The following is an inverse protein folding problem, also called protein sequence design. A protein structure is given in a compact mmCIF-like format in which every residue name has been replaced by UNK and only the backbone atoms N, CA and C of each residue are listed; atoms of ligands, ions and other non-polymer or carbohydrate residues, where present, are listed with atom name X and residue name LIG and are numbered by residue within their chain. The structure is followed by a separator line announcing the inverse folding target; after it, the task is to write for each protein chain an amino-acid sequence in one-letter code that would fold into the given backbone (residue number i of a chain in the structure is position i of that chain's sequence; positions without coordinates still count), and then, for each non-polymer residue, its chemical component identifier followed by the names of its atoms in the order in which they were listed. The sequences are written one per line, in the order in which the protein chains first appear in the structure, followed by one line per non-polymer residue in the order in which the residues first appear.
data_IF_421217763347
#
_entry.id   IF_421217763347
#
_cell.length_a   1.000
_cell.length_b   1.000
_cell.length_c   1.000
_cell.angle_alpha   90.00
_cell.angle_beta   90.00
_cell.angle_gamma   90.00
#
_symmetry.space_group_name_H-M   'P 1'
#
loop_
_entity.id
_entity.type
_entity.pdbx_description
1 polymer ?
#
# COMPACT_ATOMS: atom_id res chain seq x y z
N UNK A 1 -0.43 12.03 -24.98
CA UNK A 1 -1.97 12.01 -24.50
C UNK A 1 -2.40 11.07 -23.91
N UNK A 2 -3.46 11.19 -22.87
CA UNK A 2 -4.46 10.47 -22.01
C UNK A 2 -5.68 10.17 -23.10
N UNK A 3 -5.71 8.88 -23.99
CA UNK A 3 -7.05 8.74 -24.36
C UNK A 3 -7.90 7.79 -23.66
N UNK A 4 -9.25 8.15 -24.09
CA UNK A 4 -10.45 7.32 -23.09
C UNK A 4 -11.04 5.89 -24.10
N UNK A 5 -11.30 4.99 -23.58
CA UNK A 5 -11.31 3.82 -24.08
C UNK A 5 -13.00 3.83 -23.89
N UNK A 6 -13.54 3.33 -25.13
CA UNK A 6 -15.12 3.38 -25.07
C UNK A 6 -15.37 1.72 -25.55
N UNK A 7 -16.40 1.47 -25.18
CA UNK A 7 -16.64 -0.42 -25.45
C UNK A 7 -16.97 0.07 -27.22
N UNK A 8 -17.76 0.61 -27.33
CA UNK A 8 -18.05 1.14 -29.01
C UNK A 8 -17.91 1.89 -29.61
N UNK A 9 -17.77 2.27 -30.75
CA UNK A 9 -18.00 3.42 -31.83
C UNK A 9 -19.25 4.13 -31.21
N UNK A 10 -20.25 3.98 -31.16
CA UNK A 10 -21.32 4.53 -30.53
C UNK A 10 -20.88 6.03 -29.44
N UNK A 11 -20.79 4.42 -28.43
CA UNK A 11 -20.12 5.62 -27.26
C UNK A 11 -18.98 6.33 -27.59
N UNK A 12 -18.45 6.11 -28.37
CA UNK A 12 -16.95 7.14 -28.69
C UNK A 12 -17.58 8.47 -29.35
N UNK A 13 -18.35 7.86 -30.37
CA UNK A 13 -18.99 9.29 -30.85
C UNK A 13 -19.57 10.52 -29.88
N UNK A 14 -20.62 9.74 -28.87
CA UNK A 14 -21.45 10.49 -27.81
C UNK A 14 -20.48 11.10 -27.16
N UNK A 15 -19.15 10.75 -26.76
CA UNK A 15 -18.10 11.20 -26.04
C UNK A 15 -17.69 12.37 -26.55
N UNK A 16 -17.46 12.54 -27.82
CA UNK A 16 -16.87 13.55 -28.50
C UNK A 16 -17.82 14.57 -28.98
N UNK A 17 -18.72 14.14 -29.44
CA UNK A 17 -19.85 14.99 -29.23
C UNK A 17 -20.72 16.08 -27.80
N UNK A 18 -20.42 15.30 -27.37
CA UNK A 18 -20.74 16.19 -25.78
C UNK A 18 -19.52 16.61 -25.48
N UNK A 19 -18.19 16.50 -25.70
CA UNK A 19 -16.37 17.37 -25.60
C UNK A 19 -16.88 18.44 -26.27
N UNK A 20 -17.28 18.15 -27.61
CA UNK A 20 -17.47 19.58 -28.46
C UNK A 20 -18.66 20.32 -28.45
N UNK A 21 -20.10 19.87 -27.47
CA UNK A 21 -20.89 21.03 -27.37
C UNK A 21 -20.18 21.86 -26.31
N UNK A 22 -19.79 21.35 -24.60
CA UNK A 22 -19.39 21.85 -23.92
C UNK A 22 -18.24 22.30 -23.53
N UNK A 23 -17.09 22.23 -24.90
CA UNK A 23 -15.69 22.96 -24.72
C UNK A 23 -14.73 22.42 -24.18
N UNK A 24 -14.91 21.11 -24.13
CA UNK A 24 -14.03 20.24 -23.16
C UNK A 24 -12.57 20.10 -23.93
N UNK A 25 -12.21 20.75 -25.16
CA UNK A 25 -10.73 20.46 -25.61
C UNK A 25 -10.67 19.56 -26.70
N UNK A 26 -9.37 18.64 -27.12
CA UNK A 26 -9.08 17.68 -27.56
C UNK A 26 -9.09 16.54 -27.26
N UNK A 27 -10.19 15.83 -27.70
CA UNK A 27 -10.08 14.79 -26.96
C UNK A 27 -10.18 13.25 -27.68
N UNK A 28 -8.92 12.00 -27.15
CA UNK A 28 -8.67 11.06 -27.90
C UNK A 28 -9.59 10.02 -27.77
N UNK A 29 -10.20 9.50 -28.42
CA UNK A 29 -11.27 8.33 -27.65
C UNK A 29 -10.62 7.11 -28.47
N UNK A 30 -10.46 5.40 -28.00
CA UNK A 30 -10.37 4.34 -28.50
C UNK A 30 -11.61 3.43 -28.88
N UNK A 31 -12.36 3.05 -29.65
CA UNK A 31 -13.52 2.42 -29.79
C UNK A 31 -13.15 0.47 -29.63
N UNK A 32 -13.34 0.20 -28.26
CA UNK A 32 -12.91 -1.33 -28.22
C UNK A 32 -13.41 -2.00 -29.59
N UNK A 33 -14.57 -2.01 -29.93
CA UNK A 33 -15.30 -2.85 -31.17
C UNK A 33 -14.05 -2.95 -32.28
N UNK A 34 -13.64 -1.62 -32.60
CA UNK A 34 -13.19 -1.87 -33.56
C UNK A 34 -11.18 -2.00 -33.93
N UNK A 35 -11.15 -2.51 -32.61
CA UNK A 35 -9.64 -2.94 -32.05
C UNK A 35 -9.34 -4.62 -32.55
N UNK A 36 -8.67 -4.20 -33.25
CA UNK A 36 -8.66 -5.47 -34.04
C UNK A 36 -7.57 -6.44 -33.24
N UNK A 37 -7.61 -7.34 -32.37
CA UNK A 37 -7.16 -8.34 -32.38
C UNK A 37 -6.05 -9.38 -33.19
N UNK A 38 -4.84 -8.70 -33.41
CA UNK A 38 -4.11 -8.71 -34.82
C UNK A 38 -3.67 -9.78 -34.11
N UNK A 39 -3.15 -10.59 -34.93
CA UNK A 39 -2.25 -11.77 -34.43
C UNK A 39 -0.74 -11.39 -34.79
N UNK A 40 -0.13 -12.26 -33.79
CA UNK A 40 1.04 -12.17 -33.22
C UNK A 40 2.27 -12.13 -33.98
N UNK A 41 1.64 -11.42 -35.08
CA UNK A 41 3.01 -12.00 -36.59
C UNK A 41 3.28 -10.65 -37.31
N UNK A 42 3.76 -9.85 -36.17
CA UNK A 42 4.81 -8.41 -36.85
C UNK A 42 5.86 -8.10 -36.92
N UNK A 43 6.58 -8.66 -35.28
CA UNK A 43 7.53 -8.71 -35.24
C UNK A 43 8.56 -9.98 -34.61
N UNK A 44 9.42 -10.84 -35.37
CA UNK A 44 10.38 -11.74 -34.81
C UNK A 44 11.03 -11.56 -33.52
N UNK A 45 9.94 -12.17 -32.24
CA UNK A 45 10.68 -11.96 -31.28
C UNK A 45 12.28 -11.87 -31.01
N UNK A 46 12.89 -12.96 -31.64
CA UNK A 46 14.26 -13.83 -31.06
C UNK A 46 14.77 -12.97 -31.77
N UNK A 47 14.76 -11.39 -32.34
CA UNK A 47 16.11 -10.32 -32.65
C UNK A 47 16.06 -9.22 -32.24
N UNK A 48 14.51 -9.10 -31.13
CA UNK A 48 14.50 -7.44 -30.87
C UNK A 48 15.25 -7.96 -29.34
N UNK A 49 16.52 -6.57 -28.85
CA UNK A 49 17.14 -6.57 -27.41
C UNK A 49 15.95 -6.33 -26.52
N UNK A 50 16.26 -7.27 -25.19
CA UNK A 50 15.00 -6.43 -24.44
C UNK A 50 13.48 -7.41 -23.83
N UNK A 51 12.86 -7.16 -23.06
CA UNK A 51 11.85 -8.12 -22.14
C UNK A 51 10.69 -7.07 -23.07
N UNK A 52 9.38 -7.83 -24.07
CA UNK A 52 8.58 -6.91 -24.91
C UNK A 52 7.83 -6.17 -23.08
N UNK A 53 7.20 -4.65 -23.79
CA UNK A 53 6.47 -3.84 -22.58
C UNK A 53 5.41 -4.24 -21.99
N UNK A 54 4.58 -5.53 -22.77
CA UNK A 54 3.69 -6.12 -22.66
C UNK A 54 3.99 -7.03 -21.11
N UNK A 55 4.97 -7.82 -21.26
CA UNK A 55 5.02 -8.36 -20.20
C UNK A 55 5.25 -7.89 -18.88
N UNK A 56 5.49 -6.65 -18.51
CA UNK A 56 5.59 -6.24 -17.51
C UNK A 56 4.55 -5.35 -17.05
N UNK A 57 3.42 -4.98 -17.54
CA UNK A 57 2.76 -4.42 -16.86
C UNK A 57 0.86 -5.59 -17.12
N UNK A 58 0.38 -5.56 -15.93
CA UNK A 58 -1.20 -6.37 -15.57
C UNK A 58 -1.93 -6.09 -16.11
N UNK A 59 -2.37 -6.09 -17.53
CA UNK A 59 -3.66 -5.59 -18.26
C UNK A 59 -5.09 -6.33 -17.87
N UNK A 60 -6.14 -6.27 -17.57
CA UNK A 60 -7.29 -6.82 -17.54
C UNK A 60 -7.84 -7.45 -19.01
N UNK A 61 -8.23 -8.71 -19.00
CA UNK A 61 -8.32 -9.62 -20.11
C UNK A 61 -9.12 -8.95 -21.61
N UNK A 62 -10.57 -8.12 -20.88
CA UNK A 62 -10.94 -7.63 -21.93
C UNK A 62 -10.27 -5.99 -22.21
N UNK A 63 -9.22 -6.04 -21.98
CA UNK A 63 -8.01 -4.40 -22.86
C UNK A 63 -6.82 -5.25 -23.46
N UNK A 64 -6.83 -6.79 -23.35
CA UNK A 64 -5.25 -6.88 -23.82
C UNK A 64 -5.67 -7.19 -25.08
N UNK A 65 -6.15 -7.35 -25.85
CA UNK A 65 -6.19 -6.66 -27.65
C UNK A 65 -5.89 -4.90 -27.55
N UNK A 66 -6.58 -4.06 -27.15
CA UNK A 66 -5.56 -2.99 -27.01
C UNK A 66 -4.72 -2.90 -26.53
N UNK A 67 -4.16 -3.46 -25.49
CA UNK A 67 -3.05 -2.89 -25.04
C UNK A 67 -1.87 -3.51 -26.10
N UNK A 68 -2.14 -4.52 -26.85
CA UNK A 68 -1.01 -5.03 -27.44
C UNK A 68 -1.54 -4.65 -29.04
N UNK A 69 -2.39 -3.94 -29.28
CA UNK A 69 -2.01 -3.03 -30.69
C UNK A 69 -0.85 -2.34 -30.23
N UNK A 70 -1.12 -1.24 -29.07
CA UNK A 70 -0.76 -0.45 -28.46
C UNK A 70 0.49 -0.22 -28.29
N UNK A 71 1.41 -1.52 -27.52
CA UNK A 71 2.31 -1.67 -27.59
C UNK A 71 2.97 -2.80 -27.73
N UNK A 72 2.87 -3.65 -29.62
CA UNK A 72 3.45 -4.33 -30.15
C UNK A 72 4.73 -3.73 -30.76
N UNK A 73 5.50 -4.04 -31.09
CA UNK A 73 7.04 -3.77 -31.08
C UNK A 73 7.75 -2.71 -30.03
N UNK A 74 7.03 -2.79 -28.63
CA UNK A 74 7.74 -2.01 -27.88
C UNK A 74 8.59 -3.05 -26.90
N UNK A 75 9.77 -2.87 -26.66
CA UNK A 75 10.77 -3.56 -25.94
C UNK A 75 11.37 -2.76 -24.48
N UNK A 76 11.56 -3.56 -23.42
CA UNK A 76 12.06 -2.97 -22.82
C UNK A 76 13.69 -3.14 -22.53
N UNK A 77 14.68 -2.41 -22.07
CA UNK A 77 16.31 -2.98 -22.46
C UNK A 77 16.82 -2.07 -20.90
N UNK A 78 17.61 -2.60 -20.42
CA UNK A 78 18.31 -1.71 -19.69
C UNK A 78 19.32 -1.00 -20.55
N UNK A 79 20.21 0.15 -19.91
CA UNK A 79 21.03 0.98 -20.53
C UNK A 79 22.41 0.51 -21.84
N UNK A 80 22.46 -0.90 -20.15
CA UNK A 80 23.89 -1.31 -20.86
C UNK A 80 23.29 -2.64 -21.68
N UNK A 81 22.63 -2.77 -22.25
CA UNK A 81 22.12 -3.83 -22.78
C UNK A 81 21.96 -3.64 -24.15
N UNK A 82 21.79 -2.38 -24.64
CA UNK A 82 21.69 -1.71 -26.19
C UNK A 82 23.23 -1.83 -26.97
N UNK A 83 23.40 -2.24 -28.14
CA UNK A 83 24.36 -2.34 -28.84
C UNK A 83 25.25 -0.80 -28.77
N UNK A 84 25.96 -1.00 -28.48
CA UNK A 84 26.82 0.45 -28.38
C UNK A 84 27.20 0.49 -30.15
N UNK A 85 27.68 2.30 -30.40
CA UNK A 85 28.29 1.97 -31.49
C UNK A 85 29.03 2.14 -31.79
N UNK A 86 30.28 1.17 -31.31
CA UNK A 86 31.59 1.15 -31.17
C UNK A 86 31.70 0.45 -33.03
N UNK A 87 31.97 1.29 -33.79
CA UNK A 87 32.75 1.08 -35.44
C UNK A 87 32.97 2.35 -35.38
N UNK A 88 34.44 2.43 -35.25
CA UNK A 88 35.27 3.64 -36.12
C UNK A 88 35.22 2.95 -37.66
N UNK A 89 34.76 3.32 -38.72
CA UNK A 89 34.73 3.03 -39.85
C UNK A 89 35.62 3.43 -40.30
N UNK A 90 36.60 3.50 -40.72
CA UNK A 90 37.66 4.26 -41.75
C UNK A 90 37.56 4.86 -43.06
N UNK A 91 37.85 5.67 -43.17
CA UNK A 91 36.95 6.73 -44.18
C UNK A 91 37.57 6.47 -45.70
N UNK A 92 37.09 5.20 -46.14
CA UNK A 92 37.32 4.85 -47.62
C UNK A 92 36.86 4.50 -48.54
N UNK A 93 35.95 3.59 -48.18
CA UNK A 93 34.56 3.19 -48.72
C UNK A 93 33.55 3.80 -49.16
N UNK A 94 33.30 5.34 -49.86
CA UNK A 94 32.52 6.26 -50.43
C UNK A 94 32.55 5.95 -51.76
N UNK A 95 31.29 4.71 -52.41
CA UNK A 95 31.38 4.58 -53.72
C UNK A 95 30.58 3.85 -53.83
N UNK A 96 28.83 3.70 -53.27
CA UNK A 96 27.92 2.81 -53.90
C UNK A 96 26.53 3.75 -53.05
N UNK A 97 25.35 4.11 -53.88
CA UNK A 97 23.93 4.45 -53.75
C UNK A 97 23.64 5.27 -52.50
N UNK A 98 23.22 6.93 -52.79
CA UNK A 98 22.82 7.43 -52.28
C UNK A 98 21.23 7.12 -51.77
N UNK A 99 20.94 5.92 -51.16
CA UNK A 99 19.62 5.88 -50.71
C UNK A 99 19.65 5.29 -49.05
N UNK A 100 20.66 5.29 -48.38
CA UNK A 100 21.14 5.00 -47.64
C UNK A 100 20.83 6.38 -45.86
N UNK A 101 20.77 7.41 -45.94
CA UNK A 101 21.48 8.78 -45.07
C UNK A 101 19.95 9.18 -44.66
N UNK A 102 19.43 8.38 -43.99
CA UNK A 102 18.15 9.19 -43.30
C UNK A 102 17.82 8.41 -41.93
N UNK A 103 17.94 7.29 -41.63
CA UNK A 103 18.28 6.31 -40.39
C UNK A 103 19.20 6.40 -40.23
N UNK A 104 19.60 6.90 -39.16
CA UNK A 104 21.05 5.89 -37.97
C UNK A 104 20.72 4.25 -38.09
N UNK A 105 21.32 3.82 -38.33
CA UNK A 105 21.52 2.36 -38.22
C UNK A 105 21.60 1.82 -36.89
N UNK A 106 20.36 2.05 -36.36
CA UNK A 106 20.45 0.97 -35.17
C UNK A 106 20.50 -0.56 -35.38
N UNK A 107 20.99 -0.98 -35.29
CA UNK A 107 20.74 -2.56 -36.15
C UNK A 107 19.33 -3.44 -35.11
N UNK A 108 18.26 -3.11 -35.30
CA UNK A 108 17.32 -3.17 -34.36
C UNK A 108 16.37 -3.90 -35.61
N UNK A 109 15.53 -4.75 -36.20
CA UNK A 109 14.82 -4.90 -37.06
C UNK A 109 13.87 -3.78 -37.08
N UNK A 110 12.90 -3.52 -38.30
CA UNK A 110 12.14 -3.05 -38.61
C UNK A 110 11.28 -3.06 -37.76
N UNK A 111 10.59 -1.93 -37.22
CA UNK A 111 9.24 -2.03 -36.69
C UNK A 111 9.25 -2.09 -34.78
N UNK A 112 10.87 -2.39 -34.45
CA UNK A 112 11.06 -2.08 -33.06
C UNK A 112 11.47 -0.94 -32.61
N UNK A 113 10.97 -0.67 -31.67
CA UNK A 113 10.74 0.16 -30.58
C UNK A 113 11.77 -0.10 -29.33
N UNK A 114 12.51 0.60 -28.94
CA UNK A 114 13.23 -0.05 -27.17
C UNK A 114 13.05 1.46 -26.58
N UNK A 115 12.72 0.63 -25.46
CA UNK A 115 12.58 2.06 -24.31
C UNK A 115 13.70 1.70 -22.96
N UNK A 116 14.30 2.93 -22.93
CA UNK A 116 15.27 2.30 -21.89
C UNK A 116 14.89 2.78 -20.47
N UNK A 117 15.79 2.43 -19.49
CA UNK A 117 15.20 2.55 -17.93
C UNK A 117 15.26 4.11 -17.71
N UNK A 118 15.96 4.91 -18.73
CA UNK A 118 16.08 6.35 -18.10
C UNK A 118 14.53 7.01 -19.11
N UNK A 119 14.00 6.29 -19.84
CA UNK A 119 12.64 6.60 -20.38
C UNK A 119 13.48 7.37 -21.81
N UNK A 120 14.80 6.82 -22.68
CA UNK A 120 14.67 6.93 -23.87
C UNK A 120 13.97 6.09 -25.43
N UNK A 121 13.77 6.29 -26.14
CA UNK A 121 12.91 5.83 -27.26
C UNK A 121 14.25 5.31 -28.13
N UNK A 122 14.40 4.40 -29.34
CA UNK A 122 14.96 3.90 -29.62
C UNK A 122 14.96 2.70 -30.34
N UNK A 123 14.92 3.10 -32.16
CA UNK A 123 14.68 2.03 -33.37
C UNK A 123 13.75 2.92 -34.44
N UNK A 124 12.49 2.02 -34.51
CA UNK A 124 11.24 3.02 -35.58
C UNK A 124 9.95 3.32 -34.51
N UNK A 125 10.90 4.65 -34.23
CA UNK A 125 9.72 5.01 -33.55
C UNK A 125 8.63 5.73 -34.18
N UNK A 126 7.14 5.49 -33.92
CA UNK A 126 5.99 6.06 -34.90
C UNK A 126 5.98 7.47 -34.35
N UNK A 127 5.93 8.39 -35.35
CA UNK A 127 6.10 9.89 -35.34
C UNK A 127 4.49 10.31 -34.52
N UNK A 128 4.05 9.97 -33.47
CA UNK A 128 3.18 10.12 -32.51
C UNK A 128 3.82 11.01 -31.37
N UNK A 129 5.27 10.93 -31.46
CA UNK A 129 5.98 11.82 -30.12
C UNK A 129 6.13 13.21 -31.11
N UNK A 130 5.13 14.46 -30.88
CA UNK A 130 5.39 15.55 -30.85
C UNK A 130 6.82 15.83 -29.82
N UNK A 131 7.42 15.03 -29.78
CA UNK A 131 8.81 15.67 -29.44
C UNK A 131 9.45 16.14 -30.58
N UNK A 132 9.15 17.48 -30.91
CA UNK A 132 10.22 18.62 -31.14
C UNK A 132 12.05 17.95 -31.34
N UNK A 133 12.62 17.94 -32.56
CA UNK A 133 13.91 17.69 -32.01
C UNK A 133 14.80 18.54 -31.34
N UNK A 134 14.67 18.88 -30.07
CA UNK A 134 15.21 19.36 -29.31
C UNK A 134 16.00 18.05 -28.82
N UNK A 135 17.53 18.12 -28.80
CA UNK A 135 18.12 17.70 -28.33
C UNK A 135 18.29 18.22 -26.86
N UNK A 136 17.22 16.64 -25.58
CA UNK A 136 17.71 16.78 -24.55
C UNK A 136 18.75 17.37 -23.75
N UNK A 137 18.48 19.13 -23.12
CA UNK A 137 19.73 19.39 -22.63
C UNK A 137 19.78 19.10 -21.56
N UNK A 138 21.04 18.63 -20.85
CA UNK A 138 21.07 17.79 -20.08
C UNK A 138 20.78 18.22 -18.69
N UNK A 139 20.13 19.10 -18.57
CA UNK A 139 19.54 19.87 -17.44
C UNK A 139 18.26 19.86 -17.39
N UNK A 140 17.58 19.60 -18.67
CA UNK A 140 15.99 19.63 -18.38
C UNK A 140 15.07 18.45 -18.32
N UNK A 141 15.91 17.82 -18.10
CA UNK A 141 15.01 16.32 -17.74
C UNK A 141 14.43 15.94 -15.82
N UNK A 142 14.63 17.33 -15.72
CA UNK A 142 13.73 17.40 -13.73
C UNK A 142 12.42 18.05 -14.08
N UNK A 143 12.21 18.53 -15.68
CA UNK A 143 11.14 18.94 -16.34
C UNK A 143 10.05 17.58 -16.36
N UNK A 144 10.76 16.48 -16.94
CA UNK A 144 9.65 15.10 -17.20
C UNK A 144 9.61 14.33 -16.60
N UNK A 145 11.00 14.46 -15.52
CA UNK A 145 11.42 13.39 -14.22
C UNK A 145 10.35 13.71 -13.17
N UNK A 146 10.25 15.27 -12.47
CA UNK A 146 10.15 15.88 -11.41
C UNK A 146 8.27 16.30 -11.73
N UNK A 147 7.67 15.13 -12.16
CA UNK A 147 6.25 14.52 -11.77
C UNK A 147 6.42 13.31 -12.91
N UNK A 148 5.89 12.15 -11.78
CA UNK A 148 5.82 10.78 -12.17
C UNK A 148 4.51 10.74 -13.30
N UNK A 149 5.05 10.31 -14.33
CA UNK A 149 3.78 10.89 -15.52
C UNK A 149 2.45 9.97 -14.78
N UNK A 150 1.51 9.96 -15.60
CA UNK A 150 0.04 9.89 -15.21
C UNK A 150 0.17 8.30 -14.64
N UNK A 151 1.15 7.09 -15.38
CA UNK A 151 1.27 5.68 -14.89
C UNK A 151 1.90 6.26 -13.36
N UNK A 152 3.41 6.96 -13.58
CA UNK A 152 3.64 6.94 -11.83
C UNK A 152 2.81 7.00 -10.82
N UNK A 153 1.81 8.48 -10.87
CA UNK A 153 0.96 9.24 -10.08
C UNK A 153 -0.41 8.06 -9.66
N UNK A 154 -0.76 7.57 -10.87
CA UNK A 154 -1.49 6.49 -10.85
C UNK A 154 -1.23 5.45 -9.32
N UNK A 155 0.05 4.91 -9.93
CA UNK A 155 0.72 3.55 -9.14
C UNK A 155 1.06 4.43 -7.67
N UNK A 156 1.57 5.85 -7.48
CA UNK A 156 1.76 5.69 -6.02
C UNK A 156 0.35 6.07 -5.43
N UNK A 157 -1.08 6.82 -6.23
CA UNK A 157 -2.09 6.29 -5.86
C UNK A 157 -2.76 4.67 -5.07
N UNK A 158 -2.44 4.22 -6.10
CA UNK A 158 -3.04 3.16 -5.90
C UNK A 158 -2.14 2.34 -4.49
N UNK A 159 -0.57 2.25 -4.38
CA UNK A 159 0.01 2.52 -2.99
C UNK A 159 -0.86 3.21 -1.70
N UNK A 160 -1.13 4.19 -2.26
CA UNK A 160 -1.71 4.92 -0.73
C UNK A 160 -3.02 4.39 -0.43
N UNK A 161 -3.82 4.34 -1.09
CA UNK A 161 -4.74 3.59 -0.93
C UNK A 161 -4.82 1.91 -0.25
N UNK A 162 -3.68 1.25 -0.88
CA UNK A 162 -3.31 0.50 -0.07
C UNK A 162 -2.52 0.37 1.48
N UNK A 163 -1.97 1.93 1.30
CA UNK A 163 -1.77 1.77 2.87
C UNK A 163 -2.85 2.28 3.76
N UNK A 164 -3.31 3.38 3.00
CA UNK A 164 -4.90 4.17 4.34
C UNK A 164 -5.86 2.57 4.50
N UNK A 165 -6.29 1.93 3.91
CA UNK A 165 -6.77 0.13 4.01
C UNK A 165 -6.33 -0.25 5.03
N UNK A 166 -5.28 -0.35 4.87
CA UNK A 166 -4.27 -1.03 6.03
C UNK A 166 -4.24 0.07 7.31
N UNK A 167 -4.29 0.87 7.50
CA UNK A 167 -3.80 2.05 8.42
C UNK A 167 -5.75 1.78 9.01
N UNK A 168 -6.86 2.02 8.39
CA UNK A 168 -7.91 1.81 8.62
C UNK A 168 -8.29 0.67 9.29
N UNK A 169 -7.99 -0.62 9.08
CA UNK A 169 -7.90 -1.88 9.44
C UNK A 169 -7.43 -2.07 11.16
N UNK A 170 -5.99 -1.10 11.41
CA UNK A 170 -5.52 -0.97 11.96
C UNK A 170 -5.78 -0.33 13.82
N UNK A 171 -6.44 0.96 12.88
CA UNK A 171 -7.30 1.35 13.95
C UNK A 171 -8.64 0.78 14.52
N UNK A 172 -8.86 0.06 13.61
CA UNK A 172 -10.46 -0.82 14.07
C UNK A 172 -9.63 -2.02 15.27
N UNK A 173 -8.97 -2.18 14.60
CA UNK A 173 -8.38 -3.39 16.21
C UNK A 173 -7.90 -2.39 16.91
N UNK A 174 -7.00 -1.30 17.35
CA UNK A 174 -6.90 -0.60 18.26
C UNK A 174 -7.85 -0.08 19.07
N UNK A 175 -9.16 0.15 18.57
CA UNK A 175 -10.50 0.92 18.78
C UNK A 175 -11.39 -0.76 20.16
N UNK A 176 -11.45 -1.45 19.24
CA UNK A 176 -11.55 -2.89 19.52
C UNK A 176 -10.82 -3.03 21.32
N UNK A 177 -9.70 -3.04 20.93
CA UNK A 177 -8.31 -3.39 22.46
C UNK A 177 -8.90 -2.11 23.49
N UNK A 178 -9.08 -1.39 22.74
CA UNK A 178 -9.46 -0.06 23.85
C UNK A 178 -10.76 0.06 25.01
N UNK A 179 -11.79 -0.72 24.11
CA UNK A 179 -12.70 -1.44 24.77
C UNK A 179 -12.69 -2.72 25.38
N UNK A 180 -11.63 -3.16 25.27
CA UNK A 180 -11.77 -5.10 26.40
C UNK A 180 -10.96 -3.94 27.18
N UNK A 181 -10.01 -3.39 27.14
CA UNK A 181 -9.26 -2.48 28.44
C UNK A 181 -10.30 -1.76 29.33
N UNK A 182 -10.66 -0.99 28.89
CA UNK A 182 -11.67 -0.10 29.46
C UNK A 182 -12.53 -0.66 30.31
N UNK A 183 -13.59 -1.92 29.76
CA UNK A 183 -14.03 -3.25 30.46
C UNK A 183 -13.07 -3.76 31.50
N UNK A 184 -12.47 -4.71 31.13
CA UNK A 184 -10.90 -5.04 32.20
C UNK A 184 -10.94 -3.92 33.33
N UNK A 185 -10.80 -2.60 33.01
CA UNK A 185 -10.64 -1.84 34.47
C UNK A 185 -11.98 -1.40 34.69
N UNK A 186 -12.76 -1.71 34.40
CA UNK A 186 -14.39 -1.06 35.49
C UNK A 186 -14.23 -2.31 36.31
N UNK A 187 -14.33 -3.61 35.30
CA UNK A 187 -14.23 -4.38 36.84
C UNK A 187 -13.56 -4.65 37.45
N UNK A 188 -11.96 -4.69 37.30
CA UNK A 188 -10.99 -4.50 38.36
C UNK A 188 -11.42 -3.07 39.30
N UNK A 189 -12.21 -2.07 39.22
CA UNK A 189 -12.46 -1.39 39.67
C UNK A 189 -13.57 -1.41 40.87
N UNK A 190 -14.83 -2.51 40.16
CA UNK A 190 -15.57 -2.98 40.98
C UNK A 190 -15.16 -3.78 41.97
N UNK A 191 -14.50 -4.85 41.57
CA UNK A 191 -14.05 -6.29 42.62
C UNK A 191 -13.13 -4.97 43.63
N UNK A 192 -12.04 -4.26 43.56
CA UNK A 192 -11.65 -3.54 44.62
C UNK A 192 -12.18 -2.82 45.40
N UNK A 193 -13.31 -2.31 45.05
CA UNK A 193 -14.84 -1.75 45.98
C UNK A 193 -15.44 -2.92 46.87
N UNK A 194 -15.36 -3.88 46.31
CA UNK A 194 -15.92 -5.18 47.12
C UNK A 194 -15.34 -5.96 48.06
N UNK A 195 -14.03 -5.94 47.58
CA UNK A 195 -12.88 -6.25 48.24
C UNK A 195 -12.48 -5.60 49.71
N UNK A 196 -12.84 -4.21 49.29
CA UNK A 196 -12.49 -3.15 50.62
C UNK A 196 -13.63 -2.90 51.20
N UNK A 197 -15.05 -3.36 51.27
CA UNK A 197 -16.30 -3.52 52.01
C UNK A 197 -15.97 -4.81 52.81
N UNK A 198 -15.23 -6.21 52.38
CA UNK A 198 -15.22 -7.25 52.98
C UNK A 198 -14.11 -7.00 53.52
N UNK A 199 -13.10 -6.16 53.58
CA UNK A 199 -12.11 -5.97 54.39
C UNK A 199 -12.35 -4.96 55.61
N UNK A 200 -12.89 -4.25 55.62
CA UNK A 200 -13.75 -2.94 56.15
C UNK A 200 -14.63 -3.64 57.46
N UNK A 201 -15.65 -4.77 56.95
CA UNK A 201 -16.16 -5.84 57.62
C UNK A 201 -15.95 -6.47 58.45
N UNK A 202 -14.33 -7.44 57.72
CA UNK A 202 -13.77 -8.17 58.94
C UNK A 202 -13.12 -7.05 60.00
N UNK A 203 -12.13 -5.82 59.78
CA UNK A 203 -11.99 -5.39 60.73
C UNK A 203 -13.13 -4.86 61.65
N UNK A 204 -14.29 -4.66 61.83
CA UNK A 204 -15.13 -4.71 63.01
C UNK A 204 -15.10 -5.91 63.36
N UNK A 205 -15.50 -6.89 62.74
CA UNK A 205 -15.71 -8.14 63.20
C UNK A 205 -14.42 -8.62 64.27
N UNK A 206 -13.14 -8.16 63.94
CA UNK A 206 -12.17 -8.76 64.91
C UNK A 206 -12.11 -7.71 66.04
N UNK A 207 -12.66 -6.19 65.80
CA UNK A 207 -12.25 -5.38 66.92
C UNK A 207 -13.85 -5.55 68.06
N UNK A 208 -15.13 -6.25 67.36
CA UNK A 208 -15.62 -6.80 68.07
C UNK A 208 -14.87 -7.99 69.12
N UNK A 209 -14.53 -9.20 68.48
CA UNK A 209 -14.38 -10.29 69.28
C UNK A 209 -12.99 -9.81 70.04
N UNK A 210 -12.25 -8.87 69.92
CA UNK A 210 -11.03 -8.26 70.99
C UNK A 210 -11.75 -8.05 72.20
N UNK A 211 -13.05 -6.91 71.64
CA UNK A 211 -14.28 -6.46 72.92
C UNK A 211 -14.42 -7.64 73.96
N UNK A 212 -15.40 -8.31 73.19
CA UNK A 212 -15.64 -10.38 73.97
C UNK A 212 -14.69 -10.75 74.60
N UNK A 213 -13.46 -10.56 74.40
CA UNK A 213 -12.18 -11.14 74.68
C UNK A 213 -11.66 -10.60 76.18
N UNK A 214 -12.20 -8.86 75.92
CA UNK A 214 -11.70 -8.65 76.77
C UNK A 214 -12.80 -8.27 78.52
N UNK A 215 -13.99 -8.55 77.92
CA UNK A 215 -15.10 -8.41 78.85
C UNK A 215 -14.85 -10.05 79.41
N UNK A 216 -15.07 -11.43 78.91
CA UNK A 216 -14.42 -13.24 79.29
C UNK A 216 -13.45 -12.54 80.19
N UNK A 217 -12.05 -12.35 80.05
CA UNK A 217 -11.01 -12.07 80.23
C UNK A 217 -11.38 -11.39 82.61
N UNK A 218 -12.11 -10.21 82.53
CA UNK A 218 -12.25 -9.53 83.16
C UNK A 218 -13.33 -10.82 84.35
N UNK A 219 -14.13 -11.02 83.70
CA UNK A 219 -14.84 -11.95 84.30
C UNK A 219 -13.95 -13.58 85.02
N UNK A 220 -13.44 -13.92 84.00
CA UNK A 220 -12.53 -14.45 84.48
C UNK A 220 -11.65 -14.76 85.80
N UNK A 221 -10.81 -13.11 85.74
CA UNK A 221 -10.24 -12.40 86.99
C UNK A 221 -11.23 -12.37 88.24
N UNK A 222 -12.26 -12.06 88.06
CA UNK A 222 -13.25 -11.99 88.83
C UNK A 222 -13.74 -13.63 89.63
N UNK A 223 -14.18 -13.92 88.79
CA UNK A 223 -14.61 -15.58 89.39
C UNK A 223 -12.96 -15.73 90.00
N UNK A 224 -11.88 -15.81 89.33
CA UNK A 224 -10.56 -16.45 90.18
C UNK A 224 -10.38 -15.69 91.46
N UNK A 225 -10.71 -14.76 91.63
CA UNK A 225 -11.00 -14.04 92.80
C UNK A 225 -11.65 -14.19 93.53
N UNK A 226 -12.72 -14.03 93.56
CA UNK A 226 -14.15 -14.70 94.07
C UNK A 226 -13.69 -16.64 94.74
N UNK A 227 -12.94 -17.16 93.98
CA UNK A 227 -13.07 -18.71 93.84
C UNK A 227 -11.74 -18.59 94.98
N UNK A 228 -10.76 -17.80 95.25
CA UNK A 228 -9.65 -17.82 96.34
C UNK A 228 -10.36 -17.04 97.66
N UNK A 229 -11.08 -15.72 97.09
CA UNK A 229 -11.71 -15.88 98.47
C UNK A 229 -12.65 -16.88 99.26
N UNK A 230 -13.28 -17.89 98.13
CA UNK A 230 -14.45 -18.98 99.19
C UNK A 230 -13.44 -20.03 99.53
N UNK A 231 -12.19 -20.27 99.17
CA UNK A 231 -11.08 -21.03 99.48
C UNK A 231 -10.79 -20.76 101.00
N UNK A 232 -10.37 -19.50 101.33
CA UNK A 232 -9.60 -19.14 102.61
C UNK A 232 -10.80 -19.28 103.39
N UNK A 233 -12.53 -19.16 103.55
CA UNK A 233 -13.27 -19.02 103.95
C UNK A 233 -13.75 -20.64 104.69
N UNK A 234 -13.83 -21.34 103.45
CA UNK A 234 -13.72 -22.94 103.96
C UNK A 234 -13.60 -23.77 105.11
N UNK A 235 -12.31 -23.31 105.28
CA UNK A 235 -11.42 -23.52 107.01
C UNK A 235 -11.75 -23.02 108.28
N UNK A 236 -12.05 -22.40 108.02
CA UNK A 236 -12.76 -20.73 108.78
C UNK A 236 -14.32 -21.27 109.46
N UNK A 237 -15.04 -22.74 108.62
CA UNK A 237 -16.29 -22.90 108.75
C UNK A 237 -16.30 -24.26 109.11
N UNK A 238 -15.39 -24.78 109.29
CA UNK A 238 -15.07 -26.29 109.91
C UNK A 238 -14.10 -26.19 110.90
N UNK A 239 -13.97 -25.05 111.71
CA UNK A 239 -13.74 -25.52 112.84
C UNK A 239 -15.04 -25.21 113.97
#
# INVERSE_FOLDING_TARGET
ATCLVAETVEQARQLLAYAAEYGLGRLSVIPLDRVTTGDDSAANPERAPGIPLMELIKVPGNLSGLYRQLLSGFYWASEGSLPREEQTVSAEDLSGGLSGILTGQTGLPSGVTVVTSAGHLVGAVPFLTHLDSRKPDRDDTSRYLGSGGVVGRAGELDRLREAIARAEQEADQLDTRLGEVKDQRSQITQRYHGLKEEADTVLDEVDQSNRDLSQLEYELQRMTGDLTELKSQVPALNE
#
